data_IF_456913466395
#
_entry.id   IF_456913466395
#
_cell.length_a   1.000
_cell.length_b   1.000
_cell.length_c   1.000
_cell.angle_alpha   90.00
_cell.angle_beta   90.00
_cell.angle_gamma   90.00
#
_symmetry.space_group_name_H-M   'P 1'
#
loop_
_entity.id
_entity.type
_entity.pdbx_description
1 polymer ?
#
# COMPACT_ATOMS: atom_id res chain seq x y z
N UNK A 1 -2.78 -12.56 7.50
CA UNK A 1 -1.35 -12.89 6.85
C UNK A 1 0.03 -14.24 7.19
N UNK A 2 -0.41 -15.02 8.29
CA UNK A 2 0.42 -16.51 8.57
C UNK A 2 0.87 -17.15 7.98
N UNK A 3 0.34 -17.06 7.10
CA UNK A 3 0.54 -18.08 5.76
C UNK A 3 1.54 -17.36 4.77
N UNK A 4 1.98 -15.98 4.62
CA UNK A 4 2.50 -14.94 4.15
C UNK A 4 4.46 -15.75 4.83
N UNK A 5 3.97 -16.08 6.19
CA UNK A 5 5.21 -16.28 6.72
C UNK A 5 5.99 -17.90 6.29
N UNK A 6 5.22 -18.71 5.82
CA UNK A 6 5.44 -19.93 5.40
C UNK A 6 5.95 -20.12 4.07
N UNK A 7 4.97 -19.58 3.27
CA UNK A 7 5.94 -19.75 2.00
C UNK A 7 5.45 -18.10 0.74
N UNK A 8 6.18 -16.84 1.55
CA UNK A 8 6.26 -15.83 0.69
C UNK A 8 5.94 -15.80 -0.89
N UNK A 9 5.02 -15.73 -1.26
CA UNK A 9 4.34 -15.58 -2.63
C UNK A 9 5.58 -14.07 -3.18
N UNK A 10 6.20 -13.91 -4.29
CA UNK A 10 6.85 -12.75 -4.79
C UNK A 10 6.19 -11.61 -4.49
N UNK A 11 4.54 -11.22 -4.94
CA UNK A 11 3.74 -10.56 -4.93
C UNK A 11 2.57 -10.91 -4.65
N UNK A 12 2.04 -9.75 -3.85
CA UNK A 12 0.57 -9.85 -3.16
C UNK A 12 -0.31 -8.78 -3.87
N UNK A 13 -1.37 -8.86 -4.57
CA UNK A 13 -2.74 -7.71 -4.77
C UNK A 13 -3.50 -7.75 -3.69
N UNK A 14 -4.22 -6.84 -3.14
CA UNK A 14 -4.83 -6.55 -2.15
C UNK A 14 -5.92 -5.77 -2.50
N UNK A 15 -7.33 -5.71 -2.99
CA UNK A 15 -8.11 -4.69 -3.47
C UNK A 15 -9.35 -4.22 -2.57
N UNK A 16 -9.35 -3.48 -2.28
CA UNK A 16 -10.22 -2.67 -1.32
C UNK A 16 -10.27 -3.04 0.30
N UNK A 17 -9.29 -3.68 0.79
CA UNK A 17 -9.61 -4.50 1.91
C UNK A 17 -9.60 -4.14 3.12
N UNK A 18 -9.58 -2.68 3.11
CA UNK A 18 -9.67 -1.94 3.83
C UNK A 18 -10.79 -0.61 4.11
N UNK A 19 -11.31 -1.01 3.37
CA UNK A 19 -12.83 -0.41 2.81
C UNK A 19 -13.82 -0.83 4.43
N UNK A 20 -13.83 -1.73 5.02
CA UNK A 20 -14.70 -1.94 6.10
C UNK A 20 -14.09 -1.75 7.41
N UNK A 21 -12.81 -1.33 7.25
CA UNK A 21 -12.16 -0.94 8.56
C UNK A 21 -12.11 0.71 8.75
N UNK A 22 -11.95 0.39 10.29
CA UNK A 22 -12.16 2.20 10.84
C UNK A 22 -10.53 2.50 11.02
N UNK A 23 -9.96 3.70 11.11
CA UNK A 23 -8.71 4.38 11.11
C UNK A 23 -8.29 3.84 11.95
N UNK A 24 -8.60 3.34 12.66
CA UNK A 24 -7.48 2.33 13.70
C UNK A 24 -7.10 1.27 13.51
N UNK A 25 -8.11 0.50 12.84
CA UNK A 25 -7.79 -0.86 12.07
C UNK A 25 -7.03 -0.72 10.68
N UNK A 26 -7.35 0.23 10.01
CA UNK A 26 -6.22 0.96 8.83
C UNK A 26 -4.78 0.82 9.23
N UNK A 27 -5.02 1.96 10.50
CA UNK A 27 -3.41 2.03 10.95
C UNK A 27 -2.69 0.65 11.47
N UNK A 28 -3.41 -0.46 12.09
CA UNK A 28 -2.72 -1.60 12.73
C UNK A 28 -2.08 -2.32 11.08
N UNK A 29 -3.32 -2.49 9.67
CA UNK A 29 -3.18 -2.50 8.77
C UNK A 29 -2.24 -2.20 8.06
N UNK A 30 -1.72 -1.23 8.34
CA UNK A 30 -0.98 -0.18 7.89
C UNK A 30 0.86 -1.01 8.28
N UNK A 31 0.67 -0.85 9.59
CA UNK A 31 1.66 -1.30 10.36
C UNK A 31 2.58 -2.62 9.97
N UNK A 32 1.30 -3.52 10.05
CA UNK A 32 1.05 -4.86 9.76
C UNK A 32 2.33 -5.01 8.06
N UNK A 33 1.38 -4.52 6.86
CA UNK A 33 2.27 -4.59 5.84
C UNK A 33 3.63 -4.08 5.88
N UNK A 34 4.06 -3.13 6.68
CA UNK A 34 5.42 -2.68 6.76
C UNK A 34 6.11 -3.58 7.75
N UNK A 35 5.42 -4.70 8.61
CA UNK A 35 6.59 -5.41 8.86
C UNK A 35 6.66 -6.72 8.21
N UNK A 36 5.56 -7.04 7.29
CA UNK A 36 5.93 -8.24 6.18
C UNK A 36 6.65 -7.85 5.21
N UNK A 37 6.81 -6.86 4.95
CA UNK A 37 7.96 -6.17 3.91
C UNK A 37 9.28 -6.27 4.25
N UNK A 38 9.44 -6.00 5.57
CA UNK A 38 10.75 -5.99 6.73
C UNK A 38 10.92 -7.70 6.54
N UNK A 39 10.32 -8.43 6.56
CA UNK A 39 10.23 -9.51 7.25
C UNK A 39 9.88 -10.64 6.01
N UNK A 40 9.88 -10.21 4.61
CA UNK A 40 9.41 -10.94 4.05
C UNK A 40 10.43 -10.25 2.01
N UNK A 41 10.55 -11.05 0.95
CA UNK A 41 10.31 -10.61 0.17
C UNK A 41 9.36 -10.48 -0.88
N UNK A 42 8.01 -10.22 0.01
CA UNK A 42 7.09 -10.32 -0.46
C UNK A 42 6.91 -8.12 -1.03
N UNK A 43 6.41 -8.02 -2.39
CA UNK A 43 6.20 -6.80 -2.48
C UNK A 43 4.69 -6.96 -2.85
N UNK A 44 3.81 -5.98 -1.83
CA UNK A 44 2.11 -5.33 -1.58
C UNK A 44 1.72 -4.39 -2.95
N UNK A 45 1.14 -5.09 -3.69
CA UNK A 45 0.32 -3.80 -4.72
C UNK A 45 -1.18 -3.62 -3.95
N UNK A 46 -1.67 -2.68 -3.67
CA UNK A 46 -2.93 -1.85 -2.98
C UNK A 46 -3.56 -1.05 -3.58
N UNK A 47 -4.88 -1.67 -4.03
CA UNK A 47 -6.01 -0.73 -4.54
C UNK A 47 -6.94 -0.10 -3.58
N UNK A 48 -6.82 0.81 -3.18
CA UNK A 48 -7.46 1.66 -2.09
C UNK A 48 -7.87 2.88 -2.53
N UNK A 49 -9.43 3.31 -2.18
CA UNK A 49 -9.28 4.43 -1.74
C UNK A 49 -9.53 5.36 -0.62
N UNK A 50 -9.02 5.03 0.66
CA UNK A 50 -8.46 5.22 2.12
C UNK A 50 -6.98 6.50 2.00
N UNK A 51 -7.85 7.38 2.30
CA UNK A 51 -6.26 8.21 2.59
C UNK A 51 -5.19 7.85 3.57
N UNK A 52 -5.44 7.36 4.47
CA UNK A 52 -4.21 6.96 5.48
C UNK A 52 -3.45 5.66 4.55
N UNK A 53 -4.19 4.67 3.95
CA UNK A 53 -3.28 3.80 3.44
C UNK A 53 -2.48 4.38 2.07
N UNK A 54 -3.13 5.16 2.02
CA UNK A 54 -2.39 5.60 0.73
C UNK A 54 -1.09 6.95 1.36
N UNK A 55 -1.32 7.08 2.45
CA UNK A 55 -0.19 8.13 2.85
C UNK A 55 1.01 7.54 3.15
N UNK A 56 0.55 5.74 3.39
CA UNK A 56 1.74 5.32 4.35
C UNK A 56 2.37 4.50 3.37
N UNK A 57 2.23 4.26 1.84
CA UNK A 57 2.82 3.54 0.60
C UNK A 57 4.24 4.30 0.25
N UNK A 58 4.68 3.47 -0.51
CA UNK A 58 6.31 4.05 -1.13
C UNK A 58 6.17 4.68 -2.76
N UNK A 59 5.18 4.47 -2.86
CA UNK A 59 4.25 4.91 -4.53
C UNK A 59 2.92 4.92 -4.62
N UNK A 60 2.27 5.83 -5.15
CA UNK A 60 1.01 5.91 -5.75
C UNK A 60 0.74 6.27 -6.82
N UNK A 61 0.21 4.93 -7.79
CA UNK A 61 -0.59 5.23 -9.00
C UNK A 61 -2.18 5.35 -8.88
N UNK A 62 -1.61 6.58 -9.54
CA UNK A 62 -3.13 7.21 -10.05
C UNK A 62 -4.13 6.82 -11.21
N UNK A 63 -5.39 6.10 -11.22
CA UNK A 63 -5.95 5.70 -12.27
C UNK A 63 -7.02 6.67 -12.87
N UNK A 64 -6.87 7.56 -13.87
CA UNK A 64 -7.71 8.60 -14.26
C UNK A 64 -8.85 8.53 -15.33
N UNK A 65 -9.94 8.87 -15.64
CA UNK A 65 -10.64 8.98 -16.51
C UNK A 65 -10.62 9.91 -17.64
N UNK A 66 -9.75 10.70 -18.49
CA UNK A 66 -9.93 11.95 -19.33
C UNK A 66 -11.41 11.70 -19.89
N UNK A 67 -11.50 10.34 -21.04
CA UNK A 67 -12.28 9.99 -21.76
C UNK A 67 -13.32 9.30 -21.11
N UNK A 68 -14.48 9.14 -21.21
CA UNK A 68 -15.10 7.91 -20.64
C UNK A 68 -14.64 6.58 -21.63
N UNK A 69 -14.31 5.81 -20.94
CA UNK A 69 -14.17 4.55 -20.93
C UNK A 69 -12.66 4.07 -21.25
N UNK A 70 -11.53 5.31 -21.27
CA UNK A 70 -9.95 5.16 -21.29
C UNK A 70 -9.68 5.62 -20.05
N UNK A 71 -8.69 4.74 -19.48
CA UNK A 71 -8.09 4.80 -18.06
C UNK A 71 -6.36 5.34 -18.74
N UNK A 72 -6.54 6.11 -17.85
CA UNK A 72 -5.16 6.95 -18.15
C UNK A 72 -4.04 6.69 -16.57
N UNK A 73 -3.11 6.30 -16.92
CA UNK A 73 -2.38 5.98 -15.06
C UNK A 73 -1.54 7.42 -14.84
N UNK A 74 -1.25 7.53 -13.80
CA UNK A 74 -0.23 8.90 -13.07
C UNK A 74 0.35 8.36 -12.12
N UNK A 75 1.68 8.46 -12.00
CA UNK A 75 2.71 7.93 -10.87
C UNK A 75 3.06 9.40 -10.07
N UNK A 76 3.01 8.98 -9.11
CA UNK A 76 3.52 9.93 -7.75
C UNK A 76 4.16 9.22 -7.13
N UNK A 77 5.84 9.92 -7.05
CA UNK A 77 6.66 8.80 -6.12
C UNK A 77 6.55 9.60 -4.58
N UNK A 78 5.90 8.90 -3.48
CA UNK A 78 5.53 10.20 -2.10
C UNK A 78 7.28 10.09 -1.69
N UNK A 79 8.34 9.40 -1.66
CA UNK A 79 9.31 9.44 -1.02
C UNK A 79 10.57 10.77 -1.55
N UNK A 80 9.82 11.27 -2.64
CA UNK A 80 10.52 12.34 -3.39
C UNK A 80 9.97 13.76 -2.88
N UNK A 81 8.90 13.74 -1.83
CA UNK A 81 7.92 14.46 -1.27
C UNK A 81 8.05 14.31 0.18
N UNK A 82 9.14 14.27 0.77
CA UNK A 82 9.59 13.56 1.88
C UNK A 82 8.43 13.31 3.04
N UNK A 83 7.98 12.70 2.26
CA UNK A 83 6.48 11.52 2.99
C UNK A 83 7.26 10.84 3.26
N UNK A 84 7.91 9.93 4.69
CA UNK A 84 8.49 9.37 4.71
C UNK A 84 7.75 7.33 4.88
N UNK A 85 7.56 6.76 3.81
CA UNK A 85 7.13 5.24 4.76
C UNK A 85 7.30 5.46 5.63
N UNK A 86 6.51 4.80 6.84
CA UNK A 86 6.93 4.09 8.33
C UNK A 86 8.02 2.92 8.39
N UNK A 87 8.45 3.32 7.72
CA UNK A 87 9.41 1.76 7.60
C UNK A 87 10.66 2.55 7.72
N UNK A 88 11.01 3.81 7.28
CA UNK A 88 12.37 4.59 7.22
C UNK A 88 12.52 5.96 8.66
N UNK A 89 11.61 6.06 9.50
CA UNK A 89 11.69 6.73 10.62
C UNK A 89 11.86 5.98 11.72
N UNK A 90 12.46 4.53 11.76
CA UNK A 90 12.66 3.64 12.63
C UNK A 90 14.19 3.21 12.86
N UNK A 91 15.32 3.83 12.39
CA UNK A 91 17.04 4.15 12.00
C UNK A 91 17.34 4.92 13.03
#
# INVERSE_FOLDING_TARGET
FAIFQLNPAPFCLLDEVDAPLDDANVERFCNLLDEMTRTTTTRFLIITHHALTMSRMNRLIGVTMQERGVSSLVSVDLAAYGVQPAAQAAE
#
